data_IF_600113699723
#
_entry.id   IF_600113699723
#
_cell.length_a   1.000
_cell.length_b   1.000
_cell.length_c   1.000
_cell.angle_alpha   90.00
_cell.angle_beta   90.00
_cell.angle_gamma   90.00
#
_symmetry.space_group_name_H-M   'P 1'
#
loop_
_entity.id
_entity.type
_entity.pdbx_description
1 polymer ?
#
# COMPACT_ATOMS: atom_id res chain seq x y z
N UNK A 1 8.35 31.19 -41.41
CA UNK A 1 8.53 29.48 -40.03
C UNK A 1 9.48 29.35 -41.23
N UNK A 2 10.55 28.48 -40.89
CA UNK A 2 11.59 27.84 -41.65
C UNK A 2 11.24 26.57 -41.00
N UNK A 3 10.48 25.89 -41.52
CA UNK A 3 10.77 24.24 -41.13
C UNK A 3 11.76 23.29 -41.67
N UNK A 4 12.86 23.58 -40.28
CA UNK A 4 14.06 22.83 -40.63
C UNK A 4 13.58 21.30 -41.00
N UNK A 5 13.70 20.68 -42.63
CA UNK A 5 13.67 19.46 -43.32
C UNK A 5 14.91 18.79 -42.62
N UNK A 6 14.75 18.21 -41.87
CA UNK A 6 16.28 16.94 -41.64
C UNK A 6 16.13 16.09 -42.61
N UNK A 7 17.58 15.89 -43.39
CA UNK A 7 17.59 15.26 -44.68
C UNK A 7 17.05 13.85 -43.84
N UNK A 8 16.52 13.06 -45.04
CA UNK A 8 15.69 11.83 -44.46
C UNK A 8 17.47 11.02 -44.17
N UNK A 9 17.10 10.13 -42.93
CA UNK A 9 18.47 9.16 -42.59
C UNK A 9 19.09 8.55 -43.99
N UNK A 10 19.98 8.04 -44.00
CA UNK A 10 20.43 6.83 -45.33
C UNK A 10 19.85 5.73 -44.22
N UNK A 11 19.09 4.40 -44.97
CA UNK A 11 18.58 3.51 -45.02
C UNK A 11 19.16 2.67 -44.22
N UNK A 12 20.41 2.30 -44.06
CA UNK A 12 21.53 1.88 -43.30
C UNK A 12 21.53 2.24 -41.54
N UNK A 13 21.43 3.65 -41.27
CA UNK A 13 21.15 4.66 -40.37
C UNK A 13 19.73 4.38 -39.62
N UNK A 14 18.80 3.72 -40.24
CA UNK A 14 17.42 4.24 -40.29
C UNK A 14 17.00 2.88 -39.92
N UNK A 15 17.93 1.68 -39.74
CA UNK A 15 18.10 0.50 -39.49
C UNK A 15 18.38 0.10 -37.98
N UNK A 16 19.51 1.18 -38.03
CA UNK A 16 20.46 0.71 -36.61
C UNK A 16 19.65 1.76 -35.73
N UNK A 17 19.02 2.26 -35.83
CA UNK A 17 17.97 3.21 -35.25
C UNK A 17 17.04 2.30 -34.32
N UNK A 18 16.48 2.08 -35.32
CA UNK A 18 15.08 0.75 -35.59
C UNK A 18 15.12 0.08 -34.33
N UNK A 19 16.32 -0.75 -34.66
CA UNK A 19 17.37 -1.84 -34.16
C UNK A 19 18.08 -1.34 -32.56
N UNK A 20 18.32 -0.14 -32.30
CA UNK A 20 18.59 0.51 -30.85
C UNK A 20 17.26 0.78 -30.24
N UNK A 21 16.18 0.93 -31.00
CA UNK A 21 14.94 1.53 -30.20
C UNK A 21 14.23 -0.01 -29.80
N UNK A 22 14.14 -1.30 -30.30
CA UNK A 22 13.23 -2.45 -30.23
C UNK A 22 14.27 -3.05 -28.91
N UNK A 23 15.49 -3.26 -28.84
CA UNK A 23 16.83 -3.22 -27.83
C UNK A 23 16.32 -2.51 -26.94
N UNK A 24 15.92 -1.31 -26.49
CA UNK A 24 15.46 -0.13 -25.63
C UNK A 24 14.29 -0.80 -25.03
N UNK A 25 13.25 -1.03 -25.76
CA UNK A 25 11.92 -1.38 -25.36
C UNK A 25 12.00 -3.00 -25.12
N UNK A 26 12.94 -4.19 -25.62
CA UNK A 26 13.25 -5.50 -24.74
C UNK A 26 13.85 -5.25 -23.25
N UNK A 27 14.68 -4.07 -23.02
CA UNK A 27 15.01 -4.17 -21.60
C UNK A 27 14.04 -3.35 -20.67
N UNK A 28 12.79 -2.44 -21.35
CA UNK A 28 11.95 -2.49 -20.55
C UNK A 28 10.78 -3.42 -20.07
N UNK A 29 10.73 -4.28 -20.73
CA UNK A 29 9.79 -5.36 -20.73
C UNK A 29 10.72 -6.26 -20.09
N UNK A 30 11.73 -6.61 -19.84
CA UNK A 30 12.76 -7.27 -18.47
C UNK A 30 12.74 -6.67 -17.48
N UNK A 31 12.56 -5.78 -17.58
CA UNK A 31 12.84 -4.58 -15.98
C UNK A 31 11.03 -5.09 -15.62
N UNK A 32 9.85 -5.09 -16.63
CA UNK A 32 8.53 -5.17 -15.78
C UNK A 32 8.74 -6.59 -15.49
N UNK A 33 9.01 -7.05 -16.51
CA UNK A 33 8.89 -8.83 -15.89
C UNK A 33 9.95 -9.33 -15.25
N UNK A 34 10.86 -8.59 -14.55
CA UNK A 34 11.71 -8.08 -12.89
C UNK A 34 10.52 -8.30 -12.07
N UNK A 35 10.20 -7.18 -12.02
CA UNK A 35 8.90 -6.63 -11.12
C UNK A 35 7.84 -7.64 -10.95
N UNK A 36 6.87 -8.15 -12.00
CA UNK A 36 6.52 -9.24 -12.35
C UNK A 36 6.65 -10.19 -11.02
N UNK A 37 8.13 -10.37 -11.44
CA UNK A 37 8.87 -11.90 -10.61
C UNK A 37 8.96 -11.65 -8.99
N UNK A 38 8.79 -10.75 -8.76
CA UNK A 38 9.42 -10.20 -7.58
C UNK A 38 7.56 -10.17 -6.77
N UNK A 39 7.03 -9.83 -7.11
CA UNK A 39 5.43 -9.57 -6.72
C UNK A 39 4.67 -11.12 -7.09
N UNK A 40 5.14 -12.16 -7.47
CA UNK A 40 4.63 -13.33 -7.99
C UNK A 40 4.50 -14.19 -6.71
N UNK A 41 3.42 -15.12 -6.51
CA UNK A 41 3.18 -15.79 -5.04
C UNK A 41 4.33 -16.98 -5.11
N UNK A 42 5.56 -16.70 -4.75
CA UNK A 42 6.64 -17.46 -4.17
C UNK A 42 7.01 -17.88 -3.23
N UNK A 43 6.76 -19.32 -2.83
CA UNK A 43 7.28 -19.84 -1.22
C UNK A 43 8.80 -19.89 -1.11
N UNK A 44 9.40 -19.51 0.20
CA UNK A 44 8.96 -19.37 1.54
C UNK A 44 8.06 -17.93 1.50
N UNK A 45 8.12 -16.83 0.29
CA UNK A 45 7.73 -15.70 0.56
C UNK A 45 8.92 -14.69 1.93
N UNK A 46 8.15 -13.26 1.72
CA UNK A 46 9.07 -12.68 2.56
C UNK A 46 8.56 -13.04 4.00
N UNK A 47 9.46 -12.76 5.26
CA UNK A 47 8.81 -12.60 6.51
C UNK A 47 9.50 -11.76 7.12
N UNK A 48 8.45 -10.73 7.27
CA UNK A 48 8.60 -9.36 7.88
C UNK A 48 8.39 -9.35 9.49
N UNK A 49 9.37 -8.48 9.88
CA UNK A 49 9.46 -8.23 11.53
C UNK A 49 8.42 -7.06 12.30
N UNK A 50 7.85 -7.20 12.67
CA UNK A 50 6.61 -6.66 13.39
C UNK A 50 7.28 -6.13 14.55
N UNK A 51 7.45 -4.94 14.78
CA UNK A 51 8.28 -4.82 16.46
C UNK A 51 8.27 -2.88 16.48
N UNK A 52 7.35 -2.80 17.79
CA UNK A 52 7.62 -1.04 18.11
C UNK A 52 8.74 -1.02 18.91
N UNK A 53 9.85 -0.22 18.18
CA UNK A 53 10.85 -0.11 18.89
C UNK A 53 10.99 0.58 20.30
N UNK A 54 10.08 1.64 20.96
CA UNK A 54 9.99 2.19 22.03
C UNK A 54 9.09 1.79 22.95
N UNK A 55 8.07 0.56 22.81
CA UNK A 55 6.84 0.63 23.40
C UNK A 55 7.08 -0.40 24.06
N UNK A 56 7.37 -2.06 22.87
CA UNK A 56 7.66 -2.92 22.75
C UNK A 56 5.73 -3.56 23.47
N UNK A 57 4.93 -2.68 22.20
CA UNK A 57 3.39 -2.76 22.86
C UNK A 57 3.10 -3.84 21.20
N UNK A 58 3.89 -4.45 20.50
CA UNK A 58 3.54 -4.97 19.16
C UNK A 58 5.31 -5.81 19.08
N UNK A 59 5.26 -7.02 18.70
CA UNK A 59 5.66 -8.06 18.67
C UNK A 59 6.28 -9.18 17.79
N UNK A 60 6.41 -9.91 16.94
CA UNK A 60 5.31 -10.66 15.93
C UNK A 60 6.05 -10.47 14.97
N UNK A 61 6.14 -11.35 13.69
CA UNK A 61 6.05 -10.95 12.49
C UNK A 61 5.00 -11.44 11.59
N UNK A 62 5.25 -11.51 10.23
CA UNK A 62 3.99 -12.18 9.22
C UNK A 62 5.14 -12.19 7.99
N UNK A 63 4.03 -13.20 6.61
CA UNK A 63 4.77 -13.86 6.19
C UNK A 63 4.08 -13.43 4.93
N UNK A 64 4.66 -12.39 3.64
CA UNK A 64 3.87 -12.19 2.56
C UNK A 64 4.31 -13.08 1.64
N UNK A 65 3.46 -13.42 0.79
CA UNK A 65 3.93 -14.27 -0.25
C UNK A 65 2.47 -13.78 -1.65
N UNK A 66 3.31 -12.68 -2.50
CA UNK A 66 2.72 -12.30 -3.37
C UNK A 66 1.75 -10.96 -2.83
N UNK A 67 0.60 -10.76 -3.22
CA UNK A 67 -0.16 -10.16 -3.06
C UNK A 67 -0.91 -10.49 -1.40
N UNK A 68 -0.35 -11.31 -1.05
CA UNK A 68 -0.97 -11.81 0.46
C UNK A 68 -0.18 -12.25 1.79
N UNK A 69 -1.01 -11.97 2.78
CA UNK A 69 -0.04 -12.53 3.80
C UNK A 69 -0.64 -13.55 4.37
N UNK A 70 0.35 -14.71 3.94
CA UNK A 70 -0.21 -16.54 4.68
C UNK A 70 0.50 -16.63 5.65
N UNK A 71 1.11 -15.78 6.48
CA UNK A 71 1.27 -16.45 8.36
C UNK A 71 1.83 -14.89 9.02
N UNK A 72 1.28 -15.50 9.95
CA UNK A 72 1.27 -14.17 11.22
C UNK A 72 1.13 -14.36 12.66
N UNK A 73 1.93 -14.35 13.20
CA UNK A 73 2.02 -14.35 14.82
C UNK A 73 2.57 -13.15 15.54
N UNK A 74 1.61 -12.13 16.39
CA UNK A 74 1.64 -10.94 16.77
C UNK A 74 1.29 -11.01 17.97
N UNK A 75 2.28 -10.89 19.01
CA UNK A 75 1.63 -10.43 20.61
C UNK A 75 2.16 -8.97 20.57
N UNK A 76 0.33 -8.42 21.25
CA UNK A 76 0.68 -7.59 22.02
C UNK A 76 0.41 -7.29 23.11
N UNK A 77 0.74 -5.80 23.62
CA UNK A 77 0.76 -5.35 25.11
C UNK A 77 -0.11 -4.29 24.66
N UNK A 78 -1.13 -4.01 25.04
CA UNK A 78 -2.04 -2.86 24.62
C UNK A 78 -2.92 -2.50 26.08
N UNK A 79 -2.94 -1.63 26.60
CA UNK A 79 -3.35 -0.91 28.04
C UNK A 79 -5.04 -1.14 27.77
N UNK A 80 -5.19 -0.88 26.56
CA UNK A 80 -6.86 -0.98 26.17
C UNK A 80 -7.75 -2.00 25.47
N UNK A 81 -6.32 -3.23 25.33
CA UNK A 81 -7.20 -4.53 25.40
C UNK A 81 -6.39 -5.36 26.65
N UNK A 82 -5.99 -4.88 28.08
CA UNK A 82 -6.23 -5.58 28.77
C UNK A 82 -7.17 -5.78 29.90
N UNK A 83 -7.61 -7.10 29.89
CA UNK A 83 -8.63 -7.77 29.57
C UNK A 83 -8.58 -7.87 31.55
N UNK A 84 -9.96 -7.98 31.74
CA UNK A 84 -10.19 -8.18 33.84
C UNK A 84 -9.46 -9.58 33.96
N UNK A 85 -8.78 -10.44 32.90
CA UNK A 85 -8.76 -12.13 33.73
C UNK A 85 -6.91 -12.05 33.37
N UNK A 86 -6.20 -10.93 33.67
CA UNK A 86 -5.12 -10.85 34.49
C UNK A 86 -3.71 -11.10 33.84
N UNK A 87 -4.10 -11.54 32.29
CA UNK A 87 -2.95 -11.85 30.80
C UNK A 87 -2.79 -10.40 30.26
N UNK A 88 -1.65 -9.76 30.46
CA UNK A 88 -1.24 -8.53 30.32
C UNK A 88 -0.94 -8.40 28.54
N UNK A 89 -1.05 -9.59 27.99
CA UNK A 89 -0.45 -9.68 26.43
C UNK A 89 -1.68 -10.71 26.00
N UNK A 90 -2.21 -9.74 24.16
CA UNK A 90 -2.84 -10.60 23.93
C UNK A 90 -2.04 -11.04 22.09
N UNK A 91 -2.57 -12.13 22.22
CA UNK A 91 -1.58 -12.67 20.78
C UNK A 91 -2.79 -13.04 19.64
N UNK A 92 -2.81 -12.98 18.20
CA UNK A 92 -3.10 -12.82 17.62
C UNK A 92 -1.66 -13.68 16.31
N UNK A 93 -3.14 -14.88 16.23
CA UNK A 93 -2.77 -15.24 15.04
C UNK A 93 -3.28 -15.53 13.98
N UNK A 94 -2.46 -15.66 12.65
CA UNK A 94 -3.50 -15.76 11.55
C UNK A 94 -3.66 -17.11 11.20
N UNK A 95 -5.07 -17.71 10.98
CA UNK A 95 -5.92 -18.80 10.70
C UNK A 95 -4.74 -19.32 9.51
N UNK A 96 -4.74 -21.18 10.06
CA UNK A 96 -4.84 -21.92 8.92
C UNK A 96 -5.69 -22.80 8.60
N UNK A 97 -6.50 -22.67 9.13
CA UNK A 97 -7.86 -23.76 9.07
C UNK A 97 -8.35 -23.65 7.66
N UNK A 98 -8.55 -24.74 7.49
CA UNK A 98 -8.74 -25.09 5.41
C UNK A 98 -9.83 -23.84 5.39
N UNK A 99 -10.29 -23.38 4.81
CA UNK A 99 -11.36 -21.98 4.40
C UNK A 99 -11.31 -20.69 5.27
N UNK A 100 -10.28 -20.69 6.19
CA UNK A 100 -10.48 -19.26 6.10
C UNK A 100 -9.80 -18.47 5.37
N UNK A 101 -10.48 -16.81 5.85
CA UNK A 101 -10.46 -16.03 4.58
C UNK A 101 -9.10 -15.60 4.43
N UNK A 102 -8.14 -15.61 3.12
CA UNK A 102 -7.26 -14.88 2.89
C UNK A 102 -7.25 -13.55 2.96
N UNK A 103 -5.90 -13.61 3.86
CA UNK A 103 -5.32 -11.81 4.28
C UNK A 103 -4.56 -10.88 2.77
N UNK A 104 -5.42 -10.64 1.95
CA UNK A 104 -5.07 -10.26 0.79
C UNK A 104 -5.06 -9.00 0.70
N UNK A 105 -3.37 -8.05 0.24
CA UNK A 105 -3.20 -6.47 0.35
C UNK A 105 -3.83 -6.12 -0.71
N UNK A 106 -4.81 -5.34 -1.46
CA UNK A 106 -5.68 -5.12 -2.25
C UNK A 106 -4.88 -4.32 -3.29
N UNK A 107 -4.22 -3.06 -2.44
CA UNK A 107 -3.42 -2.16 -3.12
C UNK A 107 -1.87 -2.69 -3.67
N UNK A 108 -1.51 -4.30 -3.46
CA UNK A 108 -0.50 -4.98 -4.13
C UNK A 108 -0.81 -5.49 -5.05
N UNK A 109 -1.91 -6.00 -4.84
CA UNK A 109 -3.07 -6.56 -6.47
C UNK A 109 -3.17 -5.70 -7.32
N UNK A 110 -3.14 -4.28 -7.33
CA UNK A 110 -3.29 -3.34 -7.77
C UNK A 110 -1.95 -3.00 -8.79
N UNK A 111 -1.09 -2.85 -7.69
CA UNK A 111 0.41 -2.65 -8.31
C UNK A 111 0.89 -4.05 -9.47
N UNK A 112 0.90 -5.04 -9.04
CA UNK A 112 0.71 -6.83 -10.05
C UNK A 112 -0.17 -6.44 -11.25
N UNK A 113 -1.44 -5.81 -11.27
CA UNK A 113 -1.97 -5.41 -12.17
C UNK A 113 -1.67 -4.45 -13.23
N UNK A 114 -1.54 -3.85 -12.48
CA UNK A 114 -0.37 -2.78 -13.75
C UNK A 114 0.58 -2.93 -14.02
N UNK A 115 1.50 -3.86 -13.49
CA UNK A 115 3.06 -3.62 -13.68
C UNK A 115 2.49 -4.60 -15.28
N UNK A 116 1.62 -6.00 -15.15
CA UNK A 116 0.82 -6.74 -16.31
C UNK A 116 0.44 -5.57 -17.57
N UNK A 117 -0.21 -4.81 -17.17
CA UNK A 117 -0.66 -3.80 -18.24
C UNK A 117 0.20 -3.27 -18.57
N UNK A 118 1.04 -2.60 -18.46
CA UNK A 118 2.89 -2.13 -18.60
C UNK A 118 3.17 -3.34 -19.72
N UNK A 119 3.61 -4.69 -19.38
CA UNK A 119 3.71 -5.57 -19.93
C UNK A 119 2.79 -5.44 -21.25
N UNK A 120 1.60 -5.70 -21.08
CA UNK A 120 1.13 -5.61 -22.32
C UNK A 120 0.73 -4.26 -23.14
N UNK A 121 0.92 -3.26 -23.20
CA UNK A 121 1.53 -2.44 -23.38
C UNK A 121 2.80 -2.13 -24.80
N UNK A 122 3.79 -2.72 -23.51
CA UNK A 122 5.03 -3.29 -24.18
C UNK A 122 5.07 -3.85 -25.90
N UNK A 123 4.49 -5.37 -25.38
CA UNK A 123 3.81 -6.35 -26.10
C UNK A 123 3.03 -5.81 -27.36
N UNK A 124 2.05 -5.09 -27.48
CA UNK A 124 1.22 -4.32 -28.43
C UNK A 124 2.12 -3.65 -29.24
N UNK A 125 3.10 -2.91 -28.67
CA UNK A 125 3.63 -2.09 -29.24
C UNK A 125 4.75 -2.66 -30.23
N UNK A 126 4.82 -3.84 -29.77
CA UNK A 126 5.88 -4.94 -30.22
C UNK A 126 5.42 -5.36 -31.50
N UNK A 127 4.42 -5.82 -31.53
CA UNK A 127 3.54 -7.09 -32.17
C UNK A 127 2.27 -6.30 -32.83
N UNK A 128 1.89 -5.27 -32.83
CA UNK A 128 0.75 -4.35 -33.24
C UNK A 128 0.85 -3.32 -33.83
N UNK A 129 0.15 -2.44 -34.63
CA UNK A 129 0.08 -1.42 -35.19
C UNK A 129 1.45 -1.11 -36.29
N UNK A 130 1.42 0.46 -36.69
CA UNK A 130 2.85 1.04 -37.37
C UNK A 130 3.92 1.50 -37.03
N UNK A 131 4.88 0.26 -36.43
CA UNK A 131 6.02 0.91 -35.68
C UNK A 131 7.00 2.67 -36.01
N UNK A 132 6.32 2.43 -37.36
CA UNK A 132 6.98 3.81 -37.77
C UNK A 132 6.50 5.05 -37.28
N UNK A 133 4.88 4.46 -37.45
CA UNK A 133 3.89 6.00 -36.65
C UNK A 133 4.48 6.57 -35.39
N UNK A 134 5.07 7.50 -35.60
CA UNK A 134 5.28 8.28 -34.08
C UNK A 134 4.14 8.70 -33.60
N UNK A 135 3.19 8.84 -34.13
CA UNK A 135 2.08 9.02 -33.21
C UNK A 135 1.35 8.16 -31.81
N UNK A 136 1.44 7.03 -32.64
CA UNK A 136 0.82 5.68 -32.12
C UNK A 136 1.98 5.07 -31.02
N UNK A 137 3.73 5.57 -31.61
CA UNK A 137 4.53 4.92 -30.50
C UNK A 137 4.72 5.86 -29.04
N UNK A 138 4.53 6.90 -29.49
CA UNK A 138 4.19 8.16 -28.51
C UNK A 138 3.10 7.87 -27.31
N UNK A 139 1.55 7.15 -28.66
CA UNK A 139 0.27 7.28 -27.59
C UNK A 139 0.53 5.84 -26.35
N UNK A 140 1.69 4.81 -27.32
CA UNK A 140 1.88 3.71 -25.81
C UNK A 140 2.35 3.94 -24.94
N UNK A 141 3.85 5.17 -25.47
CA UNK A 141 5.07 5.21 -24.30
C UNK A 141 4.07 5.94 -23.40
N UNK A 142 3.31 7.13 -23.72
CA UNK A 142 2.28 7.86 -22.61
C UNK A 142 2.04 6.61 -21.69
N UNK A 143 0.65 6.23 -22.42
CA UNK A 143 0.21 5.09 -21.66
C UNK A 143 0.81 3.90 -20.48
N UNK A 144 2.24 3.86 -21.27
CA UNK A 144 3.12 3.19 -20.65
C UNK A 144 3.64 4.21 -18.93
N UNK A 145 4.38 5.35 -19.51
CA UNK A 145 4.44 6.19 -18.06
C UNK A 145 3.08 6.10 -17.37
N UNK A 146 1.81 6.27 -17.35
CA UNK A 146 0.74 6.80 -17.15
C UNK A 146 0.57 5.23 -15.94
N UNK A 147 0.86 3.42 -16.27
CA UNK A 147 0.97 2.98 -16.03
C UNK A 147 1.73 2.51 -14.47
N UNK A 148 2.76 2.89 -15.31
CA UNK A 148 4.33 2.95 -13.99
C UNK A 148 3.84 3.98 -13.04
N UNK A 149 3.58 5.02 -13.55
CA UNK A 149 3.32 5.94 -12.39
C UNK A 149 2.72 5.94 -11.22
N UNK A 150 1.41 5.19 -11.94
CA UNK A 150 0.59 4.59 -10.87
C UNK A 150 0.87 3.05 -10.30
N UNK A 151 1.60 2.48 -10.76
CA UNK A 151 1.84 1.88 -9.64
C UNK A 151 3.04 1.58 -8.98
N UNK A 152 4.10 2.87 -9.68
CA UNK A 152 4.94 3.64 -8.11
C UNK A 152 4.03 4.56 -7.12
N UNK A 153 2.96 5.23 -7.79
CA UNK A 153 2.12 5.94 -6.67
C UNK A 153 1.01 5.25 -5.37
N UNK A 154 0.86 3.84 -5.94
CA UNK A 154 0.08 3.07 -5.14
C UNK A 154 1.42 2.01 -3.93
N UNK A 155 2.33 1.91 -4.15
CA UNK A 155 3.46 1.71 -3.96
C UNK A 155 3.88 2.27 -2.65
N UNK A 156 3.74 3.62 -3.04
CA UNK A 156 4.22 5.04 -2.26
C UNK A 156 3.05 4.90 -0.96
N UNK A 157 2.15 4.84 -1.20
CA UNK A 157 0.68 4.86 -0.67
C UNK A 157 0.33 6.33 0.23
N UNK A 158 0.56 6.82 -0.23
CA UNK A 158 0.42 8.60 0.44
C UNK A 158 -0.75 8.95 0.93
N UNK A 159 -1.97 7.98 0.59
CA UNK A 159 -3.36 8.49 0.77
C UNK A 159 -4.42 7.49 0.78
N UNK A 160 -5.20 7.81 1.99
CA UNK A 160 -6.22 6.93 1.85
C UNK A 160 -6.76 6.13 1.28
N UNK A 161 -7.09 6.90 -0.03
CA UNK A 161 -7.80 6.31 -1.14
C UNK A 161 -7.17 5.16 -1.70
N UNK A 162 -5.80 5.20 -1.11
CA UNK A 162 -4.37 3.78 -2.14
C UNK A 162 -4.53 3.10 -0.65
N UNK A 163 -4.44 3.34 0.31
CA UNK A 163 -4.40 2.48 1.64
C UNK A 163 -5.89 1.86 2.09
N UNK A 164 -6.29 2.28 1.52
CA UNK A 164 -8.28 2.10 1.59
C UNK A 164 -8.14 2.47 3.32
N UNK A 165 -9.80 2.89 3.70
CA UNK A 165 -10.05 3.61 5.04
C UNK A 165 -9.97 2.12 5.88
N UNK A 166 -9.35 2.49 6.84
CA UNK A 166 -9.46 1.48 7.91
C UNK A 166 -10.33 0.61 8.63
N UNK A 167 -12.03 1.63 8.80
CA UNK A 167 -12.85 1.38 8.94
C UNK A 167 -13.41 0.26 8.20
N UNK A 168 -12.83 0.41 7.05
CA UNK A 168 -13.92 -0.57 5.68
C UNK A 168 -12.74 -1.58 5.51
N UNK A 169 -11.36 -1.38 5.78
CA UNK A 169 -10.55 -2.78 5.41
C UNK A 169 -9.62 -3.38 6.17
N UNK A 170 -9.85 -2.85 7.32
CA UNK A 170 -9.43 -4.14 8.29
C UNK A 170 -9.68 -5.92 8.32
N UNK A 171 -9.18 -5.92 8.65
CA UNK A 171 -8.63 -7.31 8.49
C UNK A 171 -10.43 -8.42 9.55
N UNK A 172 -10.82 -9.00 9.00
CA UNK A 172 -12.00 -9.61 9.34
C UNK A 172 -11.88 -11.06 10.65
N UNK A 173 -12.47 -11.02 11.46
CA UNK A 173 -12.40 -11.70 12.96
C UNK A 173 -12.21 -13.21 12.71
N UNK A 174 -12.38 -13.52 11.67
CA UNK A 174 -12.45 -15.35 11.68
C UNK A 174 -11.10 -15.67 10.05
N UNK A 175 -10.57 -14.13 9.98
CA UNK A 175 -8.77 -14.86 9.90
C UNK A 175 -7.78 -14.94 10.13
N UNK A 176 -8.32 -14.80 12.05
CA UNK A 176 -7.25 -15.19 13.01
C UNK A 176 -8.00 -16.52 13.73
N UNK A 177 -6.82 -16.70 14.30
CA UNK A 177 -7.24 -18.20 15.46
C UNK A 177 -6.53 -17.92 17.06
N UNK A 178 -7.05 -17.55 18.15
CA UNK A 178 -8.22 -17.25 18.26
C UNK A 178 -8.90 -16.44 17.61
N UNK A 179 -9.89 -16.05 16.77
CA UNK A 179 -10.57 -14.75 16.19
C UNK A 179 -10.47 -13.65 16.97
N UNK A 180 -10.30 -12.24 16.47
CA UNK A 180 -9.65 -10.93 16.71
C UNK A 180 -10.79 -10.55 18.00
N UNK A 181 -10.02 -10.01 18.81
CA UNK A 181 -10.90 -9.43 19.78
C UNK A 181 -11.48 -8.39 19.22
N UNK A 182 -12.59 -7.83 19.96
CA UNK A 182 -13.71 -6.97 19.71
C UNK A 182 -13.45 -5.59 19.47
N UNK A 183 -13.83 -5.23 18.82
CA UNK A 183 -12.94 -3.44 19.37
C UNK A 183 -12.03 -3.24 18.72
N UNK A 184 -11.08 -4.56 18.12
CA UNK A 184 -9.36 -4.01 17.66
C UNK A 184 -9.72 -3.78 15.99
N UNK A 185 -9.39 -3.09 15.59
CA UNK A 185 -8.69 -2.92 14.13
C UNK A 185 -7.75 -3.33 13.76
N UNK A 186 -7.60 -4.20 13.35
CA UNK A 186 -5.98 -4.53 12.73
C UNK A 186 -6.07 -4.09 11.11
N UNK A 187 -5.54 -3.35 10.56
CA UNK A 187 -5.62 -3.00 9.01
C UNK A 187 -3.90 -3.01 8.83
N UNK A 188 -3.44 -4.18 7.82
CA UNK A 188 -2.24 -3.59 7.22
C UNK A 188 -2.23 -2.73 5.70
N UNK A 189 -1.33 -1.89 5.31
CA UNK A 189 -0.89 -1.17 4.31
C UNK A 189 -0.03 -1.17 3.79
N UNK A 190 0.30 -0.98 2.08
CA UNK A 190 2.01 -0.85 2.15
C UNK A 190 2.02 1.06 1.50
N UNK A 191 2.95 1.06 2.86
CA UNK A 191 3.60 3.18 2.33
C UNK A 191 5.03 2.84 2.45
N UNK A 192 5.31 3.68 1.28
CA UNK A 192 6.90 3.98 1.11
C UNK A 192 7.32 2.41 1.07
N UNK A 193 6.77 1.70 -0.07
CA UNK A 193 7.09 0.11 0.02
C UNK A 193 7.65 -0.68 1.20
N UNK A 194 7.45 -0.50 2.48
CA UNK A 194 6.98 -0.78 3.57
C UNK A 194 5.59 -1.70 3.72
N UNK A 195 5.35 -2.47 4.77
CA UNK A 195 4.43 -2.89 4.88
C UNK A 195 3.82 -2.20 6.31
N UNK A 196 2.86 -1.74 6.66
CA UNK A 196 2.50 -0.70 7.77
C UNK A 196 1.60 -1.71 8.65
N UNK A 197 1.73 -2.06 9.44
CA UNK A 197 0.77 -2.05 10.28
C UNK A 197 0.27 -1.23 11.22
N UNK A 198 -1.40 -0.84 11.17
CA UNK A 198 -1.76 0.06 12.02
C UNK A 198 -2.99 -0.81 12.90
N UNK A 199 -2.47 -0.84 14.67
CA UNK A 199 -3.80 -1.32 14.99
C UNK A 199 -4.18 -0.08 16.23
N UNK A 200 -5.55 -0.72 15.96
CA UNK A 200 -6.64 0.79 16.96
C UNK A 200 -7.52 -0.44 18.04
N UNK A 201 -7.32 0.22 19.33
CA UNK A 201 -8.71 -0.10 19.61
C UNK A 201 -9.57 1.11 19.72
N UNK A 202 -10.65 0.48 19.99
CA UNK A 202 -12.21 1.37 19.80
C UNK A 202 -13.01 1.04 21.31
N UNK A 203 -13.42 2.50 21.66
CA UNK A 203 -14.73 2.59 22.49
C UNK A 203 -16.09 2.58 21.61
N UNK A 204 -16.57 2.30 21.75
CA UNK A 204 -18.48 3.02 21.50
C UNK A 204 -18.59 4.20 22.20
N UNK A 205 -19.38 4.79 21.50
CA UNK A 205 -20.17 6.12 21.77
C UNK A 205 -21.40 5.89 22.24
N UNK A 206 -22.07 4.66 22.18
CA UNK A 206 -23.36 4.21 22.75
C UNK A 206 -23.27 4.17 24.78
N UNK A 207 -24.29 4.91 24.95
CA UNK A 207 -24.36 4.83 26.11
C UNK A 207 -24.99 3.29 26.75
N UNK A 208 -24.01 2.89 27.38
CA UNK A 208 -23.80 1.59 27.63
C UNK A 208 -25.35 1.20 28.44
N UNK A 209 -26.59 0.12 28.03
CA UNK A 209 -27.74 0.27 27.95
C UNK A 209 -27.51 -0.96 29.07
N UNK A 210 -26.38 -1.51 29.84
CA UNK A 210 -26.48 -2.71 30.39
C UNK A 210 -25.36 -2.44 31.76
N UNK A 211 -26.63 -2.10 32.41
CA UNK A 211 -26.09 -2.00 34.13
C UNK A 211 -25.25 -3.49 34.30
N UNK A 212 -23.77 -3.44 35.02
CA UNK A 212 -23.67 -3.92 36.14
C UNK A 212 -23.98 -3.34 37.34
N UNK A 213 -24.37 -3.98 38.12
CA UNK A 213 -24.65 -3.47 39.99
C UNK A 213 -23.31 -4.46 40.10
N UNK A 214 -22.37 -3.17 40.53
CA UNK A 214 -21.71 -3.32 41.42
C UNK A 214 -21.22 -1.66 41.87
N UNK A 215 -21.50 -1.75 43.38
CA UNK A 215 -21.64 -0.95 44.38
C UNK A 215 -20.13 -0.16 44.39
N UNK A 216 -19.70 0.78 43.01
CA UNK A 216 -18.75 1.69 43.43
C UNK A 216 -19.85 2.78 43.78
N UNK A 217 -19.84 3.43 44.83
CA UNK A 217 -20.20 5.03 45.20
C UNK A 217 -18.72 5.80 44.68
N UNK A 218 -19.75 6.13 43.31
CA UNK A 218 -19.22 7.38 42.36
C UNK A 218 -20.66 8.02 42.24
N UNK A 219 -21.30 9.11 43.07
CA UNK A 219 -22.22 9.85 43.14
C UNK A 219 -21.05 11.16 42.91
N UNK A 220 -21.08 11.27 41.55
CA UNK A 220 -20.55 12.70 40.71
C UNK A 220 -21.47 13.40 40.14
N UNK A 221 -22.18 14.31 40.97
CA UNK A 221 -22.43 15.45 41.04
C UNK A 221 -21.82 16.31 40.80
N UNK A 222 -20.85 16.42 40.18
CA UNK A 222 -19.63 17.84 40.17
C UNK A 222 -18.55 17.55 39.10
N UNK A 223 -18.77 18.45 38.01
CA UNK A 223 -17.60 18.22 36.60
C UNK A 223 -16.28 18.39 37.30
N UNK A 224 -15.60 17.61 37.69
CA UNK A 224 -13.72 17.55 37.68
C UNK A 224 -13.69 15.57 37.62
N UNK A 225 -13.73 16.01 36.26
CA UNK A 225 -12.89 14.04 35.96
C UNK A 225 -11.57 14.02 36.22
N UNK A 226 -10.64 14.47 37.40
CA UNK A 226 -9.42 14.75 37.98
C UNK A 226 -8.85 13.53 37.59
N UNK A 227 -9.42 12.80 38.36
CA UNK A 227 -9.10 11.33 38.84
C UNK A 227 -8.28 10.56 37.59
N UNK A 228 -9.04 10.16 36.77
CA UNK A 228 -8.82 9.68 35.69
C UNK A 228 -7.39 10.43 34.88
N UNK A 229 -7.21 11.80 34.77
CA UNK A 229 -6.39 12.17 34.19
C UNK A 229 -4.78 12.19 35.28
N UNK A 230 -4.96 12.03 36.81
CA UNK A 230 -3.56 11.63 37.31
C UNK A 230 -3.22 10.62 37.80
N UNK A 231 -4.16 9.44 37.49
CA UNK A 231 -3.91 8.16 37.80
C UNK A 231 -4.06 7.17 37.21
N UNK A 232 -5.31 7.08 35.72
CA UNK A 232 -5.04 6.17 34.74
C UNK A 232 -3.64 6.13 34.04
N UNK A 233 -3.70 4.80 32.64
CA UNK A 233 -2.70 4.90 31.86
C UNK A 233 -2.95 6.19 31.21
N UNK A 234 -1.98 6.98 31.13
CA UNK A 234 -1.98 7.73 29.59
C UNK A 234 -1.97 7.37 28.93
N UNK A 235 -2.92 7.29 27.76
CA UNK A 235 -2.57 6.63 26.41
C UNK A 235 -1.83 7.60 25.60
N UNK A 236 -0.95 7.68 24.90
CA UNK A 236 -0.46 8.56 24.16
C UNK A 236 -0.94 9.39 23.03
N UNK A 237 -1.54 10.62 22.93
CA UNK A 237 -2.46 11.30 21.78
C UNK A 237 -1.52 10.80 20.56
N UNK A 238 -3.06 10.74 19.46
CA UNK A 238 -2.63 10.45 18.33
C UNK A 238 -3.46 11.41 17.34
N UNK A 239 -3.15 11.45 16.27
CA UNK A 239 -3.88 12.31 15.27
C UNK A 239 -5.67 11.92 15.16
N UNK A 240 -6.01 10.69 15.05
CA UNK A 240 -7.36 10.40 15.02
C UNK A 240 -7.88 10.64 16.51
N UNK A 241 -7.79 11.35 17.24
CA UNK A 241 -8.64 11.24 18.66
C UNK A 241 -9.19 12.36 18.87
N UNK A 242 -10.19 12.08 19.34
CA UNK A 242 -11.85 12.63 19.40
C UNK A 242 -12.77 12.37 18.06
N UNK A 243 -12.25 11.94 17.02
CA UNK A 243 -12.69 11.63 15.82
C UNK A 243 -13.67 10.57 16.05
N UNK A 244 -14.90 10.31 15.06
CA UNK A 244 -15.63 9.70 15.61
C UNK A 244 -16.08 8.73 14.06
N UNK A 245 -15.81 7.78 14.05
CA UNK A 245 -16.19 6.01 12.73
C UNK A 245 -17.20 5.23 12.73
N UNK A 246 -17.60 4.96 11.53
CA UNK A 246 -18.59 4.44 11.51
C UNK A 246 -17.96 3.08 11.40
N UNK A 247 -18.13 1.76 12.45
CA UNK A 247 -16.95 0.72 12.46
C UNK A 247 -18.29 -0.80 12.54
N UNK A 248 -18.39 -1.42 11.47
CA UNK A 248 -19.79 -2.65 11.56
C UNK A 248 -21.05 -1.87 12.09
N UNK A 249 -21.09 -0.25 11.49
CA UNK A 249 -22.52 -0.33 12.14
C UNK A 249 -22.67 0.55 13.05
N UNK A 250 -21.65 0.43 13.98
CA UNK A 250 -21.84 1.49 14.96
C UNK A 250 -20.45 2.78 15.30
N UNK A 251 -21.29 3.31 15.77
CA UNK A 251 -20.16 4.78 16.20
C UNK A 251 -19.01 4.07 16.92
N UNK A 252 -17.93 4.55 16.65
CA UNK A 252 -16.84 4.46 17.64
C UNK A 252 -15.78 5.47 18.10
N UNK A 253 -15.15 5.73 18.66
CA UNK A 253 -13.71 6.89 19.23
C UNK A 253 -12.83 5.55 18.84
N UNK A 254 -11.44 6.05 18.43
CA UNK A 254 -10.34 5.64 18.05
C UNK A 254 -9.81 5.55 19.97
N UNK A 255 -9.21 4.92 20.58
CA UNK A 255 -8.59 5.02 22.21
C UNK A 255 -7.65 5.00 22.44
N UNK A 256 -6.71 3.64 20.98
CA UNK A 256 -5.56 3.58 21.36
C UNK A 256 -4.68 3.50 19.83
N UNK A 257 -4.17 4.20 19.05
CA UNK A 257 -3.59 4.07 17.82
C UNK A 257 -1.83 3.50 18.04
N UNK A 258 -1.29 2.38 17.01
CA UNK A 258 -0.11 1.98 16.88
C UNK A 258 -0.15 1.99 15.62
N UNK A 259 1.42 2.63 15.57
CA UNK A 259 1.69 2.35 13.76
C UNK A 259 3.09 1.49 13.91
N UNK A 260 2.97 0.52 13.10
CA UNK A 260 4.56 -0.64 13.37
C UNK A 260 4.58 -0.29 11.87
N UNK A 261 6.20 -0.06 11.02
CA UNK A 261 6.36 -0.37 9.85
C UNK A 261 7.68 -1.51 9.54
N UNK A 262 7.43 -2.01 9.23
CA UNK A 262 8.27 -3.42 8.03
C UNK A 262 8.89 -3.17 6.56
N UNK A 263 9.99 -3.09 6.41
CA UNK A 263 10.70 -2.75 5.29
C UNK A 263 10.49 -4.36 4.41
N UNK A 264 10.30 -4.19 3.54
CA UNK A 264 10.42 -5.53 2.56
C UNK A 264 11.27 -5.06 1.35
N UNK A 265 12.47 -5.28 1.59
CA UNK A 265 13.01 -5.77 0.12
C UNK A 265 12.43 -6.08 -1.52
N UNK A 266 11.41 -7.10 -1.13
CA UNK A 266 11.07 -7.40 -2.90
C UNK A 266 10.05 -5.81 -3.30
N UNK A 267 9.70 -5.33 -2.28
CA UNK A 267 8.98 -4.25 -2.64
C UNK A 267 9.87 -3.08 -2.55
N UNK A 268 11.01 -2.75 -1.95
CA UNK A 268 11.95 -1.91 -2.56
C UNK A 268 12.64 -2.38 -3.64
N UNK A 269 13.19 -3.00 -3.99
CA UNK A 269 13.46 -3.61 -5.61
C UNK A 269 12.47 -3.24 -6.74
N UNK A 270 11.25 -3.41 -6.58
CA UNK A 270 9.75 -3.21 -7.17
C UNK A 270 10.07 -1.92 -7.32
N UNK A 271 9.91 -0.85 -6.59
CA UNK A 271 9.89 0.56 -6.71
C UNK A 271 10.94 1.01 -7.42
N UNK A 272 12.54 1.16 -7.09
CA UNK A 272 13.61 1.40 -7.75
C UNK A 272 13.30 0.93 -9.00
N UNK A 273 12.61 -0.35 -9.35
CA UNK A 273 13.04 -0.61 -10.88
C UNK A 273 12.20 0.16 -11.15
N UNK A 274 10.77 0.33 -10.45
CA UNK A 274 9.75 1.14 -11.80
C UNK A 274 10.40 2.55 -11.90
N UNK A 275 11.20 2.85 -10.69
CA UNK A 275 11.42 4.49 -10.81
C UNK A 275 12.41 4.35 -11.98
N UNK A 276 13.27 3.55 -12.22
CA UNK A 276 14.35 3.55 -13.26
C UNK A 276 13.78 3.32 -14.45
N UNK A 277 12.48 2.70 -14.84
CA UNK A 277 11.61 2.75 -16.11
C UNK A 277 10.84 3.58 -16.46
N UNK A 278 10.19 4.21 -15.27
CA UNK A 278 9.75 5.40 -15.83
C UNK A 278 10.63 6.52 -16.43
N UNK A 279 11.48 7.13 -15.28
CA UNK A 279 12.81 7.62 -16.22
C UNK A 279 12.89 7.83 -17.78
N UNK A 280 12.93 6.18 -18.05
CA UNK A 280 13.76 5.90 -19.26
C UNK A 280 12.33 6.34 -20.76
N UNK A 281 11.06 5.70 -20.00
CA UNK A 281 10.20 6.30 -20.81
C UNK A 281 9.75 7.55 -21.02
N UNK A 282 9.66 8.21 -19.73
CA UNK A 282 10.36 9.85 -20.17
C UNK A 282 10.82 9.88 -21.01
N UNK A 283 11.85 10.00 -20.63
CA UNK A 283 13.10 10.19 -21.66
C UNK A 283 12.77 10.26 -23.19
N UNK A 284 12.07 9.21 -23.38
CA UNK A 284 12.04 9.07 -25.05
C UNK A 284 10.47 9.54 -25.13
N UNK A 285 9.25 9.49 -24.45
CA UNK A 285 8.38 10.97 -24.47
C UNK A 285 8.80 12.21 -24.91
N UNK A 286 9.74 12.84 -24.18
CA UNK A 286 10.58 13.71 -24.78
C UNK A 286 10.92 14.06 -25.89
N UNK A 287 12.09 13.37 -26.34
CA UNK A 287 12.47 12.88 -27.14
C UNK A 287 11.55 12.77 -28.62
N UNK A 288 10.27 12.04 -28.94
CA UNK A 288 9.36 12.04 -29.71
C UNK A 288 8.32 13.18 -29.52
N UNK A 289 8.29 14.22 -28.49
CA UNK A 289 7.22 15.13 -28.58
C UNK A 289 8.77 16.17 -29.63
N UNK A 290 9.87 16.17 -29.22
CA UNK A 290 10.78 17.18 -29.64
C UNK A 290 10.73 16.68 -31.39
N UNK A 291 11.30 15.47 -32.07
CA UNK A 291 10.56 15.02 -33.17
C UNK A 291 9.28 15.10 -34.13
N UNK A 292 8.22 14.89 -33.25
CA UNK A 292 6.89 15.42 -34.06
C UNK A 292 6.85 17.09 -34.24
N UNK A 293 7.68 17.48 -33.72
CA UNK A 293 7.46 19.48 -33.70
C UNK A 293 6.04 19.54 -32.58
N UNK A 294 5.81 18.41 -31.79
CA UNK A 294 4.73 19.32 -30.36
C UNK A 294 5.81 19.46 -29.43
N UNK A 295 6.32 21.17 -29.56
CA UNK A 295 6.65 21.58 -28.56
C UNK A 295 5.48 21.79 -28.02
N UNK A 296 5.08 22.26 -26.88
CA UNK A 296 4.49 22.94 -25.83
C UNK A 296 4.65 24.51 -25.56
N UNK A 297 3.50 25.04 -27.02
CA UNK A 297 3.38 26.58 -27.13
C UNK A 297 2.76 27.20 -25.61
N UNK A 298 3.08 26.94 -24.34
CA UNK A 298 2.80 26.68 -23.16
C UNK A 298 3.76 28.00 -22.76
N UNK A 299 4.31 28.70 -23.22
CA UNK A 299 5.26 29.74 -22.46
C UNK A 299 4.55 30.93 -23.06
N UNK A 300 3.52 31.78 -23.24
CA UNK A 300 3.11 33.11 -22.92
C UNK A 300 1.45 33.36 -23.07
N UNK A 301 0.77 33.24 -21.52
CA UNK A 301 -0.36 33.92 -21.95
C UNK A 301 -0.30 34.03 -20.41
#
# INVERSE_FOLDING_TARGET
MATWAYPPLPPDSLEREAASALDSLAALRDGLRECAALLAPKEPGSTLVLSSLRSESVKGFVTRVGTKIVKGDIQLRLSSLASARGTPTTRLCLSNTPGAPELVLKQLSSVRDLINQSLDVVDVSTWTGDPLDASFIFGQLHLLHETITEARHMLKGESDDVQGKWWETSAEEDMFDPPLPPYLSFHLSIADSALVLYLRTLDTTAPSSHAPTAFATDISLTGFNIRDRLFGPRHRPHDEMGDIFVWKGEEVKVKEKIRVESQDPSLMAVMAKLTALEHEVMKWLSSLKVLMGTEDTDSDS
#
